data_IF_062188019575
#
_entry.id   IF_062188019575
#
_cell.length_a   1.000
_cell.length_b   1.000
_cell.length_c   1.000
_cell.angle_alpha   90.00
_cell.angle_beta   90.00
_cell.angle_gamma   90.00
#
_symmetry.space_group_name_H-M   'P 1'
#
loop_
_entity.id
_entity.type
_entity.pdbx_description
1 polymer ?
#
# COMPACT_ATOMS: atom_id res chain seq x y z
N UNK A 1 -2.04 -17.57 5.76
CA UNK A 1 -0.57 -18.22 6.06
C UNK A 1 -0.34 -17.14 7.38
N UNK A 2 0.09 -17.19 8.90
CA UNK A 2 0.26 -16.49 9.77
C UNK A 2 1.77 -15.78 9.38
N UNK A 3 1.83 -14.71 9.76
CA UNK A 3 3.44 -13.74 10.18
C UNK A 3 4.10 -14.42 11.07
N UNK A 4 5.30 -14.69 11.11
CA UNK A 4 6.70 -14.68 11.94
C UNK A 4 6.14 -13.33 13.10
N UNK A 5 7.09 -13.41 14.49
CA UNK A 5 7.23 -12.22 15.07
C UNK A 5 7.93 -11.39 14.37
N UNK A 6 8.83 -11.29 13.35
CA UNK A 6 9.78 -10.57 12.49
C UNK A 6 9.04 -10.11 11.42
N UNK A 7 7.18 -10.44 11.41
CA UNK A 7 6.61 -9.83 10.13
C UNK A 7 6.67 -10.57 8.89
N UNK A 8 7.54 -11.57 8.68
CA UNK A 8 7.81 -12.37 7.14
C UNK A 8 6.96 -13.54 7.43
N UNK A 9 6.44 -14.26 6.49
CA UNK A 9 5.53 -15.63 6.24
C UNK A 9 6.22 -16.67 7.16
N UNK A 10 5.53 -16.91 7.81
CA UNK A 10 5.83 -18.64 8.97
C UNK A 10 6.14 -19.72 7.65
N UNK A 11 7.27 -19.89 7.57
CA UNK A 11 7.83 -21.30 6.28
C UNK A 11 7.21 -22.06 7.06
N UNK A 12 6.85 -22.73 8.26
CA UNK A 12 6.63 -23.87 8.50
C UNK A 12 4.97 -24.04 8.58
N UNK A 13 4.55 -22.92 8.86
CA UNK A 13 2.93 -22.71 8.64
C UNK A 13 2.47 -22.99 6.77
N UNK A 14 3.81 -22.12 6.59
CA UNK A 14 3.37 -22.56 4.66
C UNK A 14 3.45 -24.06 4.45
N UNK A 15 4.92 -23.96 4.75
CA UNK A 15 5.00 -25.65 4.20
C UNK A 15 3.59 -26.80 4.71
N UNK A 16 3.20 -26.50 5.96
CA UNK A 16 1.76 -27.33 6.25
C UNK A 16 0.56 -26.81 5.50
N UNK A 17 0.33 -25.80 5.22
CA UNK A 17 -0.68 -25.47 4.81
C UNK A 17 -1.43 -25.95 3.02
N UNK A 18 1.03 -25.87 3.02
CA UNK A 18 0.67 -25.79 1.14
C UNK A 18 0.34 -27.72 1.07
N UNK A 19 -0.25 -27.87 -0.45
CA UNK A 19 -0.40 -29.45 -1.33
C UNK A 19 -0.83 -29.66 -2.47
N UNK A 20 -1.42 -30.62 -2.64
CA UNK A 20 -1.74 -31.21 -4.21
C UNK A 20 -3.12 -29.75 -4.68
N UNK A 21 -3.58 -29.52 -3.33
CA UNK A 21 -5.20 -28.96 -3.78
C UNK A 21 -4.74 -27.35 -3.79
N UNK A 22 -3.33 -26.64 -3.68
CA UNK A 22 -3.20 -25.32 -3.41
C UNK A 22 -3.09 -24.68 -4.79
N UNK A 23 -3.70 -24.04 -5.56
CA UNK A 23 -3.76 -23.25 -6.68
C UNK A 23 -2.74 -22.76 -6.75
N UNK A 24 -2.24 -21.48 -5.33
CA UNK A 24 -1.62 -20.40 -5.76
C UNK A 24 -1.58 -19.70 -4.24
N UNK A 25 -0.72 -18.98 -4.12
CA UNK A 25 -0.22 -18.25 -3.00
C UNK A 25 -0.11 -16.36 -3.88
N UNK A 26 -1.02 -15.90 -2.92
CA UNK A 26 -0.80 -14.04 -3.26
C UNK A 26 0.02 -13.53 -1.75
N UNK A 27 0.54 -12.95 -2.26
CA UNK A 27 2.36 -12.24 -1.42
C UNK A 27 2.43 -10.71 -2.47
N UNK A 28 2.27 -10.09 -1.06
CA UNK A 28 2.81 -8.53 -1.57
C UNK A 28 4.34 -8.49 -0.81
N UNK A 29 5.66 -8.13 -1.47
CA UNK A 29 6.90 -8.12 -1.45
C UNK A 29 7.27 -6.77 -1.60
N UNK A 30 7.78 -5.42 -1.20
CA UNK A 30 7.91 -5.23 0.40
C UNK A 30 6.05 -5.52 1.17
N UNK A 31 5.70 -6.31 2.42
CA UNK A 31 4.97 -6.35 3.02
C UNK A 31 3.97 -5.11 3.64
N UNK A 32 2.63 -5.06 3.89
CA UNK A 32 1.85 -3.88 4.20
C UNK A 32 2.68 -3.30 5.77
N UNK A 33 3.75 -3.95 6.53
CA UNK A 33 4.38 -3.75 8.09
C UNK A 33 5.80 -3.01 7.36
N UNK A 34 6.41 -3.20 6.16
CA UNK A 34 6.97 -2.38 5.42
C UNK A 34 8.47 -3.41 5.74
N UNK A 35 8.48 -4.53 6.03
CA UNK A 35 9.51 -5.39 5.96
C UNK A 35 9.13 -6.33 4.52
N UNK A 36 10.59 -6.64 4.02
CA UNK A 36 11.07 -7.27 2.89
C UNK A 36 11.08 -8.68 3.01
N UNK A 37 10.42 -9.47 2.34
CA UNK A 37 10.29 -11.09 2.25
C UNK A 37 11.45 -11.53 2.03
N UNK A 38 12.22 -12.19 3.22
CA UNK A 38 13.77 -12.05 2.44
C UNK A 38 13.72 -13.53 2.35
N UNK A 39 12.49 -14.50 2.78
CA UNK A 39 12.57 -15.94 1.95
C UNK A 39 11.68 -16.27 1.15
N UNK A 40 11.69 -15.08 0.13
CA UNK A 40 10.70 -15.70 -0.83
C UNK A 40 10.95 -16.23 -1.90
N UNK A 41 12.32 -16.04 -2.38
CA UNK A 41 12.63 -17.67 -3.30
C UNK A 41 12.01 -19.29 -2.78
N UNK A 42 12.34 -19.06 -0.98
CA UNK A 42 11.93 -20.54 -0.44
C UNK A 42 10.43 -20.69 -0.37
N UNK A 43 9.77 -19.36 -0.37
CA UNK A 43 8.42 -19.49 -0.90
C UNK A 43 7.97 -20.16 -1.90
N UNK A 44 8.34 -19.24 -3.03
CA UNK A 44 8.10 -19.76 -4.27
C UNK A 44 8.58 -21.06 -4.10
N UNK A 45 9.62 -21.79 -4.02
CA UNK A 45 10.26 -22.87 -4.61
C UNK A 45 8.68 -24.11 -4.03
N UNK A 46 8.29 -23.65 -2.34
CA UNK A 46 7.50 -24.86 -1.67
C UNK A 46 6.02 -24.40 -3.25
N UNK A 47 5.53 -23.37 -2.32
CA UNK A 47 4.25 -23.17 -3.75
C UNK A 47 4.32 -23.91 -5.05
N UNK A 48 5.42 -23.65 -6.16
CA UNK A 48 5.92 -24.08 -7.35
C UNK A 48 5.86 -25.85 -6.69
N UNK A 49 6.56 -26.31 -6.19
CA UNK A 49 6.94 -27.87 -5.47
C UNK A 49 5.68 -28.69 -5.53
N UNK A 50 4.62 -27.59 -5.07
CA UNK A 50 3.41 -28.25 -4.57
C UNK A 50 2.02 -28.29 -6.33
N UNK A 51 2.82 -27.07 -7.25
CA UNK A 51 2.10 -26.84 -8.77
C UNK A 51 1.45 -26.12 -8.81
N UNK A 52 1.63 -24.97 -7.12
CA UNK A 52 0.48 -23.60 -7.54
C UNK A 52 1.42 -22.94 -8.11
N UNK A 53 0.84 -21.80 -8.29
CA UNK A 53 1.57 -20.19 -8.87
C UNK A 53 1.69 -18.96 -7.06
N UNK A 54 3.01 -18.21 -7.99
CA UNK A 54 2.78 -17.46 -7.09
C UNK A 54 2.48 -15.90 -7.73
N UNK A 55 1.65 -15.23 -7.00
CA UNK A 55 1.04 -13.67 -7.68
C UNK A 55 1.35 -13.24 -6.80
N UNK A 56 1.89 -11.93 -7.92
CA UNK A 56 2.60 -10.39 -7.08
C UNK A 56 1.82 -9.61 -6.96
N UNK A 57 1.14 -9.65 -5.53
CA UNK A 57 0.49 -7.99 -5.23
C UNK A 57 1.80 -6.71 -5.63
N UNK A 58 1.38 -6.04 -6.18
CA UNK A 58 2.55 -5.16 -6.87
C UNK A 58 1.99 -3.53 -6.19
N UNK A 59 0.69 -3.71 -5.34
CA UNK A 59 0.70 -2.31 -4.60
C UNK A 59 1.84 -1.53 -3.85
N UNK A 60 3.29 -2.52 -3.49
CA UNK A 60 4.48 -1.91 -2.70
C UNK A 60 5.66 -1.85 -4.04
N UNK A 61 5.35 -1.45 -5.20
CA UNK A 61 6.38 -1.88 -6.06
C UNK A 61 7.22 -0.59 -6.14
N UNK A 62 6.69 0.09 -5.50
CA UNK A 62 7.47 2.16 -5.34
C UNK A 62 8.81 1.42 -4.51
N UNK A 63 8.88 1.06 -3.49
CA UNK A 63 10.46 0.64 -2.88
C UNK A 63 11.27 -0.10 -3.18
N UNK A 64 10.68 -0.53 -4.85
CA UNK A 64 11.84 -1.70 -5.35
C UNK A 64 12.06 -1.35 -6.83
N UNK A 65 11.27 -0.58 -7.08
CA UNK A 65 11.66 0.21 -8.57
C UNK A 65 13.18 -0.28 -9.34
N UNK A 66 13.67 -0.27 -10.07
CA UNK A 66 14.76 -0.63 -10.94
C UNK A 66 15.88 -1.18 -9.93
N UNK A 67 15.82 -2.15 -8.90
CA UNK A 67 16.28 -2.64 -8.30
C UNK A 67 16.25 -3.71 -7.74
N UNK A 68 15.13 -4.89 -7.88
CA UNK A 68 14.38 -5.96 -8.23
C UNK A 68 13.20 -6.18 -8.81
N UNK A 69 13.37 -7.38 -9.85
CA UNK A 69 12.09 -7.73 -10.59
C UNK A 69 11.27 -8.75 -10.05
N UNK A 70 9.84 -8.75 -9.71
CA UNK A 70 8.86 -9.60 -9.07
C UNK A 70 9.21 -11.05 -9.87
N UNK A 71 9.41 -11.13 -11.25
CA UNK A 71 9.70 -12.66 -11.92
C UNK A 71 11.02 -13.10 -10.86
N UNK A 72 12.26 -12.19 -11.04
CA UNK A 72 13.66 -12.84 -10.46
C UNK A 72 13.38 -13.42 -8.84
N UNK A 73 12.20 -12.80 -8.42
CA UNK A 73 11.99 -13.85 -6.87
C UNK A 73 10.65 -14.58 -6.95
N UNK A 74 10.35 -15.75 -7.90
CA UNK A 74 9.74 -16.22 -8.63
C UNK A 74 8.36 -16.13 -8.61
N UNK A 75 7.74 -15.02 -8.66
CA UNK A 75 6.50 -14.60 -9.30
C UNK A 75 6.46 -15.15 -10.51
N UNK A 76 5.06 -15.57 -10.99
CA UNK A 76 4.40 -15.88 -12.21
C UNK A 76 3.45 -15.01 -12.22
N UNK A 77 2.82 -14.11 -11.84
CA UNK A 77 1.73 -12.85 -12.17
C UNK A 77 1.98 -11.60 -11.71
N UNK A 78 1.77 -10.80 -11.98
CA UNK A 78 1.87 -9.14 -11.16
C UNK A 78 1.17 -8.29 -11.70
N UNK A 79 0.45 -8.20 -10.77
CA UNK A 79 -0.36 -6.45 -10.59
C UNK A 79 0.41 -5.35 -10.43
N UNK A 80 0.42 -4.48 -11.08
CA UNK A 80 0.71 -3.04 -10.99
C UNK A 80 -0.14 -1.83 -10.18
N UNK A 81 -0.28 -1.07 -9.51
CA UNK A 81 -0.98 -0.20 -8.80
C UNK A 81 -0.37 1.31 -9.51
N UNK A 82 -0.90 1.64 -10.36
CA UNK A 82 -0.72 3.15 -11.14
C UNK A 82 -0.49 4.13 -10.58
N UNK A 83 -2.03 4.12 -9.49
CA UNK A 83 -2.17 4.97 -8.61
C UNK A 83 -1.12 4.99 -7.21
N UNK A 84 -0.13 4.42 -7.16
CA UNK A 84 0.61 4.45 -6.15
C UNK A 84 1.98 4.60 -6.28
N UNK A 85 2.26 3.51 -7.69
CA UNK A 85 3.81 3.58 -7.89
C UNK A 85 3.93 4.44 -8.87
N UNK A 86 2.90 4.84 -10.09
CA UNK A 86 3.29 5.70 -11.06
C UNK A 86 2.63 7.38 -11.24
N UNK A 87 2.41 7.92 -9.44
CA UNK A 87 1.85 9.03 -9.73
C UNK A 87 0.33 9.68 -10.57
N UNK A 88 -0.31 8.58 -10.60
CA UNK A 88 -1.65 8.54 -11.34
C UNK A 88 -2.79 8.93 -10.49
N UNK A 89 -3.85 9.17 -10.93
CA UNK A 89 -5.52 9.40 -9.87
C UNK A 89 -5.78 7.92 -9.78
N UNK A 90 -6.43 7.98 -8.30
CA UNK A 90 -6.74 7.13 -8.02
C UNK A 90 -8.61 7.16 -7.66
N UNK A 91 -8.82 8.32 -7.27
CA UNK A 91 -9.82 9.17 -7.82
C UNK A 91 -11.12 8.88 -6.52
N UNK A 92 -10.51 8.01 -5.24
CA UNK A 92 -11.12 7.51 -4.23
C UNK A 92 -12.26 6.44 -4.72
N UNK A 93 -11.52 5.40 -5.86
CA UNK A 93 -12.22 4.32 -6.01
C UNK A 93 -13.15 4.65 -7.62
N UNK A 94 -12.39 5.59 -8.23
CA UNK A 94 -12.50 6.41 -9.74
C UNK A 94 -11.74 5.21 -10.58
N UNK A 95 -10.38 6.37 -11.47
CA UNK A 95 -9.78 5.95 -12.71
C UNK A 95 -8.59 5.07 -12.05
N UNK A 96 -8.50 4.51 -11.11
CA UNK A 96 -7.51 3.33 -10.70
C UNK A 96 -7.49 2.73 -11.79
N UNK A 97 -5.77 1.77 -12.26
CA UNK A 97 -5.73 1.02 -13.20
C UNK A 97 -4.58 0.34 -12.59
N UNK A 98 -4.55 -1.20 -13.34
CA UNK A 98 -3.40 -1.73 -12.54
C UNK A 98 -3.10 -2.87 -13.54
N UNK A 99 -1.86 -2.49 -14.63
CA UNK A 99 -1.75 -3.55 -15.95
C UNK A 99 -1.10 -5.02 -14.67
N UNK A 100 -1.42 -6.47 -15.79
CA UNK A 100 -0.99 -7.51 -15.35
C UNK A 100 -0.43 -8.10 -16.27
N UNK A 101 1.13 -8.23 -15.70
CA UNK A 101 2.04 -9.40 -16.64
C UNK A 101 1.71 -10.31 -15.60
N UNK A 102 2.77 -11.32 -16.66
CA UNK A 102 2.74 -13.14 -15.99
C UNK A 102 3.91 -13.79 -17.20
N UNK A 103 4.25 -14.60 -16.56
CA UNK A 103 5.32 -15.26 -17.10
C UNK A 103 4.54 -15.93 -18.38
N UNK A 104 5.64 -16.40 -19.44
CA UNK A 104 5.23 -16.58 -20.90
C UNK A 104 3.79 -18.00 -21.45
N UNK A 105 4.33 -18.78 -20.38
CA UNK A 105 3.23 -20.13 -20.29
C UNK A 105 1.72 -19.13 -19.70
N UNK A 106 1.48 -18.41 -18.87
CA UNK A 106 0.50 -17.86 -18.50
C UNK A 106 -0.28 -17.07 -19.53
N UNK A 107 0.81 -16.58 -20.93
CA UNK A 107 -0.03 -14.99 -21.72
C UNK A 107 -1.03 -15.81 -22.45
N UNK A 108 -0.87 -16.66 -22.49
CA UNK A 108 -2.39 -17.71 -23.42
C UNK A 108 -3.99 -17.57 -22.81
N UNK A 109 -3.86 -16.91 -21.10
CA UNK A 109 -4.94 -16.90 -20.32
C UNK A 109 -5.10 -15.55 -19.97
N UNK A 110 -4.39 -14.41 -20.52
CA UNK A 110 -5.09 -12.81 -20.51
C UNK A 110 -5.92 -12.91 -20.97
N UNK A 111 -6.93 -11.72 -20.68
CA UNK A 111 -7.99 -11.29 -21.42
C UNK A 111 -7.75 -10.62 -22.57
N UNK A 112 -8.95 -10.24 -23.39
CA UNK A 112 -8.61 -9.50 -24.27
C UNK A 112 -9.84 -8.42 -24.27
N UNK A 113 -9.68 -8.11 -26.01
CA UNK A 113 -8.40 -8.14 -27.09
C UNK A 113 -7.23 -7.28 -26.16
N UNK A 114 -5.88 -7.76 -27.18
CA UNK A 114 -5.18 -6.87 -26.96
C UNK A 114 -4.45 -6.10 -27.98
N UNK A 115 -3.26 -5.42 -27.64
CA UNK A 115 -2.80 -4.62 -28.86
C UNK A 115 -1.33 -5.50 -29.48
N UNK A 116 -1.50 -5.21 -30.61
CA UNK A 116 -0.48 -6.42 -31.93
C UNK A 116 0.03 -5.45 -32.92
N UNK A 117 0.98 -5.51 -32.94
CA UNK A 117 1.91 -4.79 -34.01
C UNK A 117 1.30 -5.70 -35.89
N UNK A 118 1.02 -4.47 -36.29
CA UNK A 118 0.60 -5.34 -37.61
C UNK A 118 2.04 -4.59 -39.12
N UNK A 119 1.93 -5.09 -39.90
CA UNK A 119 2.53 -4.42 -40.76
C UNK A 119 1.96 -2.73 -41.53
N UNK A 120 0.41 -2.56 -41.18
CA UNK A 120 -0.14 -1.20 -41.05
C UNK A 120 -0.23 -0.30 -40.22
N UNK A 121 0.95 -1.12 -38.83
CA UNK A 121 0.96 0.26 -37.74
C UNK A 121 0.80 -1.12 -36.01
N UNK A 122 -0.89 -0.34 -35.41
CA UNK A 122 -1.04 -1.04 -34.49
C UNK A 122 -2.80 -1.63 -34.56
N UNK A 123 -2.75 -2.60 -34.45
CA UNK A 123 -4.22 -3.07 -34.53
C UNK A 123 -4.62 -3.94 -33.46
N UNK A 124 -6.08 -4.29 -33.29
CA UNK A 124 -6.23 -5.25 -31.75
C UNK A 124 -6.42 -6.65 -32.43
N UNK A 125 -5.90 -7.48 -31.93
CA UNK A 125 -5.90 -8.79 -31.87
C UNK A 125 -7.32 -9.51 -30.86
N UNK A 126 -7.73 -10.35 -31.05
CA UNK A 126 -8.65 -11.33 -30.52
C UNK A 126 -8.03 -12.21 -29.23
N UNK A 127 -8.40 -12.65 -28.26
CA UNK A 127 -7.68 -13.72 -27.50
C UNK A 127 -7.31 -14.74 -27.82
N UNK A 128 -6.68 -15.72 -26.90
CA UNK A 128 -6.41 -16.84 -27.13
C UNK A 128 -7.44 -17.85 -26.86
N UNK A 129 -7.35 -18.81 -27.68
CA UNK A 129 -9.10 -19.53 -27.21
C UNK A 129 -9.21 -19.99 -25.90
N UNK A 130 -7.77 -20.31 -25.06
CA UNK A 130 -7.61 -20.43 -23.66
C UNK A 130 -8.29 -19.35 -22.71
N UNK A 131 -8.15 -17.89 -23.86
CA UNK A 131 -8.40 -16.82 -22.38
C UNK A 131 -9.60 -16.86 -21.65
N UNK A 132 -9.67 -16.04 -20.73
CA UNK A 132 -10.66 -15.45 -19.95
C UNK A 132 -11.93 -14.79 -20.58
N UNK A 133 -11.33 -14.59 -21.98
CA UNK A 133 -12.41 -13.25 -22.42
C UNK A 133 -11.85 -11.91 -21.98
N UNK A 134 -12.95 -11.10 -22.40
CA UNK A 134 -13.21 -9.97 -22.20
C UNK A 134 -13.88 -9.80 -20.40
N UNK A 135 -12.77 -8.93 -19.80
CA UNK A 135 -13.24 -8.89 -18.13
C UNK A 135 -13.67 -7.62 -17.88
N UNK A 136 -13.47 -6.45 -18.67
CA UNK A 136 -14.13 -4.98 -18.90
C UNK A 136 -14.51 -4.70 -19.87
N UNK A 137 -15.39 -3.71 -19.49
CA UNK A 137 -16.52 -2.83 -20.50
C UNK A 137 -15.65 -1.52 -22.10
N UNK A 138 -14.14 -1.98 -21.71
CA UNK A 138 -13.45 -0.42 -22.65
C UNK A 138 -11.72 -1.60 -22.16
N UNK A 139 -10.96 -0.82 -22.53
CA UNK A 139 -9.47 -0.98 -23.01
C UNK A 139 -8.43 -0.56 -22.16
N UNK A 140 -9.26 -0.13 -20.95
CA UNK A 140 -8.76 0.48 -19.76
C UNK A 140 -8.91 1.89 -19.20
N UNK A 141 -8.07 2.78 -18.58
CA UNK A 141 -8.24 4.20 -18.46
C UNK A 141 -6.79 4.49 -19.43
N UNK A 142 -6.96 4.96 -20.31
CA UNK A 142 -6.00 5.43 -21.26
C UNK A 142 -4.97 6.24 -20.68
N UNK A 143 -5.89 7.39 -20.07
CA UNK A 143 -4.99 8.70 -19.80
C UNK A 143 -4.17 8.53 -18.62
N UNK A 144 -4.50 7.43 -17.60
CA UNK A 144 -4.43 6.74 -16.43
C UNK A 144 -2.76 6.32 -16.55
N UNK A 145 -2.62 5.23 -17.69
CA UNK A 145 -1.60 4.71 -18.59
C UNK A 145 -0.76 5.65 -19.26
N UNK A 146 -1.25 6.88 -19.79
CA UNK A 146 -0.21 7.96 -20.68
C UNK A 146 0.29 8.42 -19.50
N UNK A 147 -0.45 9.00 -18.68
CA UNK A 147 -0.06 9.83 -17.54
C UNK A 147 1.33 8.95 -16.93
N UNK A 148 0.84 7.54 -16.36
CA UNK A 148 2.28 6.66 -16.23
C UNK A 148 3.43 6.78 -16.97
N UNK A 149 3.23 6.84 -18.15
CA UNK A 149 4.38 6.54 -19.16
C UNK A 149 5.44 7.73 -19.17
N UNK A 150 4.49 8.90 -18.86
CA UNK A 150 4.78 10.51 -19.04
C UNK A 150 5.93 10.35 -17.62
N UNK A 151 5.54 9.48 -16.41
CA UNK A 151 6.41 9.92 -15.31
C UNK A 151 7.49 9.16 -15.53
N UNK A 152 7.51 7.24 -16.08
CA UNK A 152 8.44 6.50 -16.31
C UNK A 152 9.47 7.47 -17.49
N UNK A 153 9.03 7.97 -18.66
CA UNK A 153 9.61 8.80 -19.19
C UNK A 153 10.53 10.05 -18.81
N UNK A 154 10.32 10.84 -17.97
CA UNK A 154 10.32 11.95 -16.79
C UNK A 154 11.22 11.49 -16.24
N UNK A 155 11.05 10.20 -15.67
CA UNK A 155 12.40 9.66 -14.60
C UNK A 155 13.21 8.99 -15.00
N UNK A 156 13.30 8.02 -15.97
CA UNK A 156 14.05 7.42 -16.74
C UNK A 156 14.80 6.13 -16.24
N UNK A 157 15.47 5.23 -16.67
CA UNK A 157 16.04 3.87 -15.69
C UNK A 157 16.66 4.51 -14.18
N UNK A 158 17.58 5.85 -14.13
CA UNK A 158 18.02 6.13 -12.99
C UNK A 158 17.26 6.77 -12.00
N UNK A 159 16.08 7.26 -12.43
CA UNK A 159 15.41 8.38 -11.70
C UNK A 159 14.44 7.45 -11.01
N UNK A 160 13.59 6.46 -11.41
CA UNK A 160 13.26 5.22 -11.27
C UNK A 160 13.63 4.50 -9.91
N UNK A 161 15.01 4.49 -9.97
CA UNK A 161 15.49 3.76 -8.82
C UNK A 161 15.65 4.74 -7.36
N UNK A 162 16.39 5.61 -7.62
CA UNK A 162 16.93 6.81 -7.46
C UNK A 162 15.55 7.06 -6.41
N UNK A 163 14.35 6.99 -7.15
CA UNK A 163 12.91 7.23 -6.53
C UNK A 163 12.84 6.70 -5.80
N UNK A 164 12.65 5.46 -5.67
CA UNK A 164 12.92 3.94 -4.67
C UNK A 164 13.86 4.02 -3.59
N UNK A 165 15.02 4.61 -3.82
CA UNK A 165 15.72 4.65 -2.60
C UNK A 165 15.69 5.73 -2.29
N UNK A 166 15.10 6.36 -1.91
CA UNK A 166 14.56 8.08 -1.53
C UNK A 166 13.20 7.51 -0.66
N UNK A 167 12.66 7.12 -0.99
CA UNK A 167 11.26 6.47 -0.70
C UNK A 167 11.65 5.58 0.74
N UNK A 168 12.39 4.67 0.80
CA UNK A 168 13.19 3.91 2.08
C UNK A 168 13.96 4.77 2.70
N UNK A 169 14.93 5.40 2.31
CA UNK A 169 15.72 6.33 3.17
C UNK A 169 14.54 7.29 3.97
N UNK A 170 13.79 7.94 3.44
CA UNK A 170 12.87 9.10 4.08
C UNK A 170 11.98 8.00 5.20
N UNK A 171 11.72 6.78 4.81
CA UNK A 171 10.80 6.02 5.88
C UNK A 171 11.59 5.51 7.34
N UNK A 172 12.62 5.12 6.44
CA UNK A 172 13.51 4.54 7.97
C UNK A 172 14.04 6.19 8.76
N UNK A 173 14.50 7.42 8.02
CA UNK A 173 14.72 8.39 8.85
C UNK A 173 13.40 8.95 9.77
N UNK A 174 12.14 8.61 9.05
CA UNK A 174 11.21 9.18 10.30
C UNK A 174 11.25 8.35 11.30
N UNK A 175 11.41 6.80 11.06
CA UNK A 175 10.86 6.16 11.63
C UNK A 175 11.90 5.79 13.40
N UNK A 176 13.15 6.27 12.89
CA UNK A 176 14.10 6.19 13.82
C UNK A 176 14.08 7.45 14.65
N UNK A 177 13.28 8.38 14.25
CA UNK A 177 12.83 9.53 15.30
C UNK A 177 11.82 9.31 15.48
N UNK A 178 10.74 8.06 15.45
CA UNK A 178 9.42 8.03 15.96
C UNK A 178 9.48 6.65 16.73
N UNK A 179 10.09 5.74 16.65
CA UNK A 179 10.57 4.42 17.59
C UNK A 179 10.65 5.06 18.88
N UNK A 180 11.37 5.60 19.46
CA UNK A 180 11.19 5.84 20.86
C UNK A 180 9.81 5.80 21.74
N UNK A 181 9.22 6.62 21.29
CA UNK A 181 7.72 7.15 21.78
C UNK A 181 6.56 6.16 21.22
N UNK A 182 6.54 5.89 19.97
CA UNK A 182 5.71 5.11 19.69
C UNK A 182 6.44 3.51 18.64
N UNK A 183 5.87 2.67 19.44
CA UNK A 183 6.44 0.76 19.32
C UNK A 183 6.42 0.78 17.80
N UNK A 184 7.55 0.49 16.87
CA UNK A 184 7.54 -0.23 15.68
C UNK A 184 6.77 -1.57 15.60
N UNK A 185 6.09 -2.20 14.84
CA UNK A 185 6.38 -3.63 14.61
C UNK A 185 7.83 -3.93 14.01
N UNK A 186 8.38 -3.77 13.44
CA UNK A 186 9.58 -3.90 13.31
C UNK A 186 10.40 -3.09 14.14
N UNK A 187 11.19 -3.76 14.97
CA UNK A 187 12.76 -2.84 15.29
C UNK A 187 14.13 -2.58 14.14
N UNK A 188 13.45 -3.32 13.25
CA UNK A 188 14.92 -3.27 12.28
C UNK A 188 14.35 -2.39 11.27
N UNK A 189 15.47 -2.20 10.11
CA UNK A 189 15.14 -1.05 9.23
C UNK A 189 13.86 -1.80 8.49
N UNK A 190 13.18 -0.60 7.62
CA UNK A 190 11.88 -0.56 7.00
C UNK A 190 11.99 -0.36 5.41
N UNK A 191 11.57 -1.14 4.58
CA UNK A 191 11.66 -0.34 3.36
C UNK A 191 10.61 0.81 2.97
N UNK A 192 10.41 1.40 2.17
CA UNK A 192 9.34 2.56 2.06
C UNK A 192 7.99 2.77 3.17
N UNK A 193 7.57 2.35 3.98
CA UNK A 193 6.25 2.36 4.53
C UNK A 193 6.92 1.77 5.96
N UNK A 194 6.03 2.05 6.82
CA UNK A 194 6.31 1.40 8.45
C UNK A 194 5.40 1.80 9.28
N UNK A 195 4.93 0.84 10.01
CA UNK A 195 3.40 0.76 11.10
C UNK A 195 3.88 1.20 12.37
N UNK A 196 3.67 1.95 13.03
CA UNK A 196 3.59 2.59 14.22
C UNK A 196 2.71 2.02 15.28
N UNK A 197 2.65 1.76 16.78
CA UNK A 197 1.26 1.31 17.46
C UNK A 197 0.99 2.12 18.65
N UNK A 198 -0.25 2.47 18.60
CA UNK A 198 -1.00 3.52 19.67
C UNK A 198 -1.45 2.90 20.55
N UNK A 199 -1.41 1.55 20.77
CA UNK A 199 -2.28 0.30 21.32
C UNK A 199 -1.76 0.65 23.07
N UNK A 200 -0.50 0.74 23.59
CA UNK A 200 0.38 0.91 24.72
C UNK A 200 -0.46 2.96 25.42
N UNK A 201 -0.63 3.21 24.50
CA UNK A 201 -0.90 4.68 24.75
C UNK A 201 -2.35 4.84 24.94
N UNK A 202 -3.17 3.69 23.99
CA UNK A 202 -4.23 3.87 24.58
C UNK A 202 -5.10 3.38 25.13
N UNK A 203 -4.02 1.78 26.18
CA UNK A 203 -4.33 1.58 27.67
C UNK A 203 -3.95 2.32 29.11
N UNK A 204 -2.99 2.95 28.45
CA UNK A 204 -2.76 3.95 29.53
C UNK A 204 -3.27 5.27 30.08
N UNK A 205 -3.76 5.90 28.65
CA UNK A 205 -4.44 7.40 28.60
C UNK A 205 -5.27 7.44 27.68
N UNK A 206 -6.06 6.32 27.12
CA UNK A 206 -7.65 5.98 26.12
C UNK A 206 -7.31 7.18 25.38
N UNK A 207 -5.95 7.45 24.79
CA UNK A 207 -5.58 8.39 23.56
C UNK A 207 -5.62 6.85 22.30
N UNK A 208 -6.51 7.52 21.48
CA UNK A 208 -6.54 6.13 20.10
C UNK A 208 -5.41 6.65 18.95
N UNK A 209 -4.93 5.80 17.87
CA UNK A 209 -4.98 6.16 16.87
C UNK A 209 -6.05 6.92 15.76
N UNK A 210 -7.00 6.96 15.69
CA UNK A 210 -7.89 7.95 15.64
C UNK A 210 -7.56 9.55 15.99
N UNK A 211 -7.41 9.65 17.17
CA UNK A 211 -7.46 10.88 18.05
C UNK A 211 -5.91 11.55 17.28
N UNK A 212 -5.01 10.68 17.50
CA UNK A 212 -3.59 11.29 16.85
C UNK A 212 -4.08 12.13 15.35
N UNK A 213 -4.85 11.21 14.52
CA UNK A 213 -5.43 11.06 13.18
C UNK A 213 -5.65 12.64 12.75
N UNK A 214 -6.76 12.75 14.06
CA UNK A 214 -7.29 14.23 14.48
C UNK A 214 -6.60 14.77 14.44
N UNK A 215 -5.62 15.11 15.72
CA UNK A 215 -5.34 16.20 16.12
C UNK A 215 -4.08 16.65 14.82
N UNK A 216 -3.38 15.60 14.45
CA UNK A 216 -2.20 15.91 12.85
C UNK A 216 -3.28 16.87 12.04
N UNK A 217 -4.56 16.27 11.92
CA UNK A 217 -5.36 17.42 10.86
C UNK A 217 -5.43 18.89 11.21
N UNK A 218 -5.07 19.07 12.62
CA UNK A 218 -5.52 20.65 13.00
C UNK A 218 -4.24 21.00 12.79
N UNK A 219 -2.78 20.23 12.63
CA UNK A 219 -1.28 20.93 12.70
C UNK A 219 -1.01 20.84 10.95
N UNK A 220 -2.00 20.66 10.05
CA UNK A 220 -2.02 20.76 9.04
C UNK A 220 -1.34 19.91 8.17
N UNK A 221 -1.18 18.36 8.44
CA UNK A 221 -0.24 17.28 8.57
C UNK A 221 -1.61 16.63 7.75
N UNK A 222 -1.51 15.81 6.44
CA UNK A 222 -2.44 14.61 5.74
C UNK A 222 -2.01 13.53 7.00
N UNK A 223 -2.98 12.95 7.70
CA UNK A 223 -2.88 11.69 8.60
C UNK A 223 -2.42 10.84 7.67
N UNK A 224 -1.95 9.90 8.33
CA UNK A 224 -1.22 8.11 7.98
C UNK A 224 -2.74 7.64 7.80
N UNK A 225 -2.45 6.35 7.41
CA UNK A 225 -3.51 5.23 7.39
C UNK A 225 -3.55 4.70 9.17
N UNK A 226 -4.93 4.65 9.33
CA UNK A 226 -4.94 4.53 10.65
C UNK A 226 -5.75 2.47 10.63
N UNK A 227 -5.74 2.05 11.76
CA UNK A 227 -6.27 0.65 12.17
C UNK A 227 -5.76 -0.27 10.88
N UNK A 228 -4.86 0.32 9.91
CA UNK A 228 -4.57 -1.05 8.91
C UNK A 228 -2.61 -1.13 8.89
N UNK A 229 -2.05 -2.18 8.84
CA UNK A 229 -2.76 -3.55 8.16
C UNK A 229 -3.19 -4.03 9.86
N UNK A 230 -4.60 -4.98 9.65
CA UNK A 230 -4.86 -5.73 10.87
C UNK A 230 -4.23 -6.34 12.26
N UNK A 231 -3.06 -6.61 11.55
CA UNK A 231 -1.98 -7.45 12.76
C UNK A 231 -1.44 -6.30 13.49
N UNK A 232 -1.91 -5.43 13.15
CA UNK A 232 -0.87 -3.98 14.39
C UNK A 232 -2.02 -3.19 14.89
N UNK A 233 -2.53 -3.64 16.34
CA UNK A 233 -3.36 -2.70 16.73
C UNK A 233 -3.11 -1.20 16.88
N UNK A 234 -4.18 -0.41 16.85
CA UNK A 234 -4.14 0.83 16.73
C UNK A 234 -2.95 1.58 16.14
N UNK A 235 -3.21 0.47 14.76
CA UNK A 235 -1.88 1.29 14.24
C UNK A 235 -1.68 2.66 13.75
N UNK A 236 -0.56 3.01 13.27
CA UNK A 236 -0.77 4.48 12.19
C UNK A 236 0.49 4.13 11.33
N UNK A 237 -0.13 3.64 9.84
CA UNK A 237 1.13 3.52 8.91
C UNK A 237 1.42 4.72 8.14
N UNK A 238 2.94 5.28 7.82
CA UNK A 238 3.30 6.44 7.01
C UNK A 238 4.04 5.80 6.34
N UNK A 239 3.78 6.67 5.24
CA UNK A 239 4.66 6.35 3.96
C UNK A 239 5.35 7.96 3.60
N UNK A 240 6.19 8.30 3.90
CA UNK A 240 6.58 9.58 3.23
C UNK A 240 7.53 8.80 2.19
N UNK A 241 6.93 9.61 0.89
CA UNK A 241 7.55 9.09 -0.30
C UNK A 241 8.44 10.16 -0.59
N UNK A 242 9.72 9.94 -1.89
CA UNK A 242 10.70 10.13 -2.54
C UNK A 242 10.58 11.75 -2.83
N UNK A 243 9.24 12.36 -2.49
CA UNK A 243 8.92 14.15 -2.84
C UNK A 243 9.25 14.47 -1.59
N UNK A 244 9.14 14.30 -0.29
CA UNK A 244 9.22 14.40 0.55
C UNK A 244 10.99 15.50 0.55
N UNK A 245 10.82 16.68 1.33
CA UNK A 245 12.07 17.03 1.65
C UNK A 245 13.01 16.94 3.41
N UNK A 246 13.73 16.82 3.75
CA UNK A 246 14.55 16.76 4.72
C UNK A 246 13.64 17.69 5.92
N UNK A 247 13.19 19.08 5.52
CA UNK A 247 12.81 20.16 5.96
C UNK A 247 11.37 19.46 6.47
N UNK A 248 10.64 19.29 5.23
CA UNK A 248 9.14 18.18 5.41
C UNK A 248 9.21 17.23 6.51
N UNK A 249 10.12 15.82 6.48
CA UNK A 249 10.31 14.79 7.21
C UNK A 249 10.69 15.35 8.53
N UNK A 250 11.25 16.33 9.02
CA UNK A 250 11.67 17.06 10.10
C UNK A 250 10.49 17.49 11.10
N UNK A 251 10.05 18.70 10.25
CA UNK A 251 8.77 19.30 10.64
C UNK A 251 7.54 18.07 10.89
N UNK A 252 7.41 17.36 10.41
CA UNK A 252 6.18 16.07 10.80
C UNK A 252 6.60 15.54 11.35
N UNK A 253 8.64 14.67 11.80
CA UNK A 253 8.56 14.03 13.08
C UNK A 253 8.42 15.03 14.87
N UNK A 254 8.37 16.50 14.36
CA UNK A 254 8.77 17.35 15.26
C UNK A 254 6.99 17.36 16.10
N UNK A 255 6.06 17.48 15.02
CA UNK A 255 4.69 17.21 15.14
C UNK A 255 3.87 16.48 15.81
N UNK A 256 4.32 15.09 15.12
CA UNK A 256 4.13 13.86 15.77
C UNK A 256 4.76 13.83 17.28
N UNK A 257 5.87 14.15 17.87
CA UNK A 257 6.45 14.25 19.00
C UNK A 257 5.83 15.12 20.26
N UNK A 258 5.25 16.17 19.15
CA UNK A 258 4.84 17.56 20.19
C UNK A 258 3.66 17.02 20.32
N UNK A 259 2.59 16.40 19.35
CA UNK A 259 1.18 15.49 19.65
C UNK A 259 1.05 14.64 20.67
N UNK A 260 2.28 13.89 20.76
CA UNK A 260 2.79 12.78 22.13
C UNK A 260 2.66 13.53 23.09
N UNK A 261 3.47 14.65 23.41
CA UNK A 261 3.65 15.45 24.99
C UNK A 261 2.34 15.78 25.21
N UNK A 262 1.16 16.47 24.34
CA UNK A 262 -0.01 16.95 24.72
C UNK A 262 -1.21 15.58 24.49
N UNK A 263 -0.94 14.71 23.85
CA UNK A 263 -1.88 13.85 24.40
C UNK A 263 -1.39 12.74 26.12
N UNK A 264 -0.47 12.90 26.26
CA UNK A 264 0.35 12.79 28.08
C UNK A 264 -0.20 13.73 29.07
N UNK A 265 -0.14 15.41 28.30
CA UNK A 265 -0.72 16.15 29.09
C UNK A 265 -2.22 16.73 29.70
N UNK A 266 -3.13 16.38 28.70
CA UNK A 266 -4.46 16.70 28.66
C UNK A 266 -4.95 15.61 27.78
N UNK A 267 -5.10 14.20 27.99
CA UNK A 267 -6.27 13.04 27.11
C UNK A 267 -7.44 13.53 26.76
N UNK A 268 -8.02 14.19 27.59
CA UNK A 268 -9.57 14.90 27.73
C UNK A 268 -9.78 15.55 26.67
N UNK A 269 -8.55 16.69 26.59
CA UNK A 269 -8.84 18.41 25.63
C UNK A 269 -8.00 17.31 23.99
N UNK A 270 -7.34 16.41 24.12
CA UNK A 270 -6.54 15.74 23.01
C UNK A 270 -8.06 15.23 22.11
N UNK A 271 -8.46 14.24 23.10
CA UNK A 271 -9.49 13.44 22.08
C UNK A 271 -10.57 14.50 21.39
N UNK A 272 -10.46 15.77 21.80
CA UNK A 272 -11.67 16.56 20.90
C UNK A 272 -10.93 17.27 19.58
N UNK A 273 -9.76 16.69 19.17
CA UNK A 273 -9.31 17.26 18.21
C UNK A 273 -10.49 16.54 16.71
N UNK A 274 -10.54 17.19 15.47
CA UNK A 274 -10.26 18.76 15.23
C UNK A 274 -10.48 19.21 15.77
N UNK A 275 -9.99 20.60 15.87
CA UNK A 275 -11.00 21.77 16.69
C UNK A 275 -10.76 23.19 15.45
N UNK A 276 -9.55 22.98 14.96
CA UNK A 276 -9.58 24.19 14.11
C UNK A 276 -10.02 23.94 12.53
N UNK A 277 -10.67 22.43 12.65
CA UNK A 277 -11.58 22.16 11.00
C UNK A 277 -12.80 22.76 10.79
N UNK A 278 -13.31 23.04 9.68
CA UNK A 278 -15.02 23.23 9.58
C UNK A 278 -15.85 21.83 9.98
N UNK A 279 -15.35 20.80 10.12
CA UNK A 279 -16.20 19.41 10.30
C UNK A 279 -15.33 18.69 11.26
N UNK A 280 -15.88 18.58 12.53
CA UNK A 280 -15.39 18.02 13.37
C UNK A 280 -15.68 16.54 13.27
N UNK A 281 -15.87 15.90 14.28
CA UNK A 281 -15.64 14.35 14.03
C UNK A 281 -17.37 13.89 13.72
N UNK A 282 -17.54 13.57 12.65
CA UNK A 282 -18.84 12.84 12.23
C UNK A 282 -19.13 11.68 13.19
N UNK A 283 -20.39 11.73 13.09
CA UNK A 283 -21.08 9.88 13.79
C UNK A 283 -21.17 9.06 12.40
N UNK A 284 -19.77 8.69 12.48
CA UNK A 284 -19.50 7.35 11.62
C UNK A 284 -20.42 6.53 11.53
N UNK A 285 -20.94 6.20 12.77
CA UNK A 285 -22.31 4.33 13.36
C UNK A 285 -23.44 5.03 12.65
N UNK A 286 -23.90 6.32 12.96
CA UNK A 286 -24.84 6.68 11.97
C UNK A 286 -25.05 7.22 10.42
N UNK A 287 -24.15 7.12 10.11
CA UNK A 287 -23.44 7.36 8.47
C UNK A 287 -23.94 5.37 8.11
N UNK A 288 -22.82 5.20 8.26
CA UNK A 288 -22.96 3.55 8.23
C UNK A 288 -24.27 2.75 8.48
N UNK A 289 -25.01 3.37 9.13
CA UNK A 289 -26.44 1.97 9.74
C UNK A 289 -27.02 3.33 9.36
N UNK A 290 -27.66 4.71 9.12
CA UNK A 290 -28.71 5.39 8.41
C UNK A 290 -28.16 5.89 7.51
N UNK A 291 -27.46 5.77 6.66
CA UNK A 291 -27.27 6.83 5.39
C UNK A 291 -28.34 7.94 5.10
N UNK A 292 -28.18 8.83 4.75
CA UNK A 292 -28.74 9.99 4.11
C UNK A 292 -28.39 10.09 2.53
N UNK A 293 -28.78 9.42 1.88
CA UNK A 293 -28.88 9.28 0.24
C UNK A 293 -29.15 10.17 -0.91
N UNK A 294 -30.12 10.59 0.27
CA UNK A 294 -30.83 11.60 -1.09
C UNK A 294 -30.53 13.04 -0.74
N UNK A 295 -30.19 14.28 -1.30
CA UNK A 295 -30.28 15.51 -1.00
C UNK A 295 -31.64 16.04 -0.65
N UNK A 296 -31.63 15.84 0.56
CA UNK A 296 -33.30 16.61 1.48
C UNK A 296 -33.50 18.10 1.22
N UNK A 297 -33.58 19.20 0.77
CA UNK A 297 -33.92 20.28 1.12
C UNK A 297 -34.53 20.26 2.70
N UNK A 298 -34.53 21.23 3.38
CA UNK A 298 -34.89 21.11 4.84
C UNK A 298 -36.18 20.99 4.74
N UNK A 299 -36.77 19.45 5.18
CA UNK A 299 -38.34 19.76 5.82
C UNK A 299 -38.31 19.98 7.24
N UNK A 300 -38.79 21.50 7.25
CA UNK A 300 -38.90 21.72 8.34
C UNK A 300 -39.73 21.30 9.53
#
# INVERSE_FOLDING_TARGET
IPSGPDGCVDLEALKAAVGKDTAGLMLTNPNTVGIFEKDITQIARIVHEAGGLLYYDGANLNAIMGIIRPGDMGYDVVHLNLHKTFSTPHGGGGPGSGPVGCKKALAKYLPGPIVVKTEEGYGLSDASEKSIGRVKTFYGNFLVALRALAYIEVLGKEGLKQSAQLAVLNANYMMARLKDKFPTHSSKICMHEFVMSCEEIKKEIGVSALDFAKAMIDRGMHPPTIYFPLIVHEALMFEPTETESKATLDWACDTVLELFEEAYRDPEAFKKHPCTMPIGRPDEVAAARKPVIIYGGNSD
#
